data_IF_187495171505
#
_entry.id   IF_187495171505
#
_cell.length_a   1.000
_cell.length_b   1.000
_cell.length_c   1.000
_cell.angle_alpha   90.00
_cell.angle_beta   90.00
_cell.angle_gamma   90.00
#
_symmetry.space_group_name_H-M   'P 1'
#
loop_
_entity.id
_entity.type
_entity.pdbx_description
1 polymer ?
#
# COMPACT_ATOMS: atom_id res chain seq x y z
N UNK A 1 -15.01 11.78 -37.12
CA UNK A 1 -15.16 12.14 -35.67
C UNK A 1 -14.42 10.81 -34.61
N UNK A 2 -15.27 9.63 -35.41
CA UNK A 2 -14.74 8.06 -34.55
C UNK A 2 -13.10 7.99 -34.70
N UNK A 3 -12.62 7.77 -35.92
CA UNK A 3 -11.28 7.58 -36.10
C UNK A 3 -9.90 8.61 -34.93
N UNK A 4 -11.19 9.91 -34.30
CA UNK A 4 -9.98 10.60 -33.74
C UNK A 4 -10.29 10.43 -32.38
N UNK A 5 -11.46 10.48 -31.61
CA UNK A 5 -11.85 9.19 -30.59
C UNK A 5 -11.01 7.92 -30.06
N UNK A 6 -11.17 6.35 -31.22
CA UNK A 6 -10.63 5.91 -31.22
C UNK A 6 -9.00 6.07 -31.17
N UNK A 7 -8.11 6.86 -31.56
CA UNK A 7 -6.95 7.32 -31.52
C UNK A 7 -6.60 8.00 -30.24
N UNK A 8 -7.66 8.91 -29.37
CA UNK A 8 -7.34 9.35 -28.10
C UNK A 8 -7.81 8.38 -26.70
N UNK A 9 -8.54 6.93 -27.53
CA UNK A 9 -8.65 5.91 -26.59
C UNK A 9 -7.23 5.30 -26.62
N UNK A 10 -6.74 4.86 -27.83
CA UNK A 10 -5.40 4.51 -27.41
C UNK A 10 -4.47 5.32 -27.08
N UNK A 11 -4.54 6.42 -27.04
CA UNK A 11 -3.48 7.54 -26.12
C UNK A 11 -3.99 7.23 -24.93
N UNK A 12 -5.01 7.04 -24.05
CA UNK A 12 -5.09 7.11 -22.84
C UNK A 12 -4.45 5.43 -22.38
N UNK A 13 -5.22 4.59 -22.71
CA UNK A 13 -4.60 3.22 -23.02
C UNK A 13 -3.01 3.08 -22.64
N UNK A 14 -2.13 3.62 -23.83
CA UNK A 14 -0.91 3.43 -23.46
C UNK A 14 0.02 4.29 -22.41
N UNK A 15 -1.06 5.64 -21.61
CA UNK A 15 -0.78 6.69 -20.58
C UNK A 15 -0.76 5.53 -19.41
N UNK A 16 -2.32 4.51 -19.19
CA UNK A 16 -2.33 4.02 -17.99
C UNK A 16 -1.29 2.77 -17.92
N UNK A 17 -1.27 2.06 -19.20
CA UNK A 17 0.36 1.28 -19.22
C UNK A 17 1.64 1.71 -18.90
N UNK A 18 1.97 3.11 -19.19
CA UNK A 18 2.88 3.48 -18.59
C UNK A 18 2.84 3.98 -16.85
N UNK A 19 1.57 4.56 -16.95
CA UNK A 19 1.40 4.89 -15.72
C UNK A 19 1.39 3.59 -14.45
N UNK A 20 1.17 1.77 -15.03
CA UNK A 20 1.23 1.00 -14.23
C UNK A 20 1.95 0.59 -14.19
N UNK A 21 2.98 0.54 -14.76
CA UNK A 21 4.50 0.41 -15.23
C UNK A 21 5.15 1.12 -13.95
N UNK A 22 5.21 2.63 -13.82
CA UNK A 22 5.44 3.47 -12.66
C UNK A 22 5.60 2.48 -11.42
N UNK A 23 3.99 2.68 -11.02
CA UNK A 23 2.99 2.20 -9.96
C UNK A 23 3.93 0.52 -9.70
N UNK A 24 4.00 -0.16 -10.37
CA UNK A 24 4.81 -1.19 -10.47
C UNK A 24 6.17 -1.18 -9.94
N UNK A 25 7.41 -0.38 -10.28
CA UNK A 25 8.52 0.15 -9.27
C UNK A 25 8.00 0.58 -8.45
N UNK A 26 6.95 1.38 -7.64
CA UNK A 26 6.79 1.69 -6.80
C UNK A 26 6.56 0.95 -5.55
N UNK A 27 5.72 -0.58 -6.03
CA UNK A 27 5.23 -1.15 -5.58
C UNK A 27 6.46 -2.58 -4.52
N UNK A 28 7.47 -2.38 -6.19
CA UNK A 28 8.80 -2.52 -5.87
C UNK A 28 9.55 -2.23 -4.66
N UNK A 29 9.79 -0.65 -5.13
CA UNK A 29 10.51 -0.24 -3.87
C UNK A 29 9.86 -0.16 -2.58
N UNK A 30 8.67 -0.18 -2.61
CA UNK A 30 7.85 0.01 -1.09
C UNK A 30 7.91 -1.86 -0.66
N UNK A 31 8.18 -2.79 -1.28
CA UNK A 31 8.61 -4.19 -0.57
C UNK A 31 10.14 -4.16 -0.17
N UNK A 32 10.83 -3.43 -0.93
CA UNK A 32 12.12 -3.50 -0.59
C UNK A 32 12.32 -2.37 1.03
N UNK A 33 11.51 -1.14 0.94
CA UNK A 33 11.47 -0.84 2.40
C UNK A 33 11.07 -1.37 3.56
N UNK A 34 9.89 -2.27 3.10
CA UNK A 34 9.08 -2.97 4.13
C UNK A 34 10.39 -4.71 4.74
N UNK A 35 10.97 -4.74 3.74
CA UNK A 35 12.02 -5.70 3.95
C UNK A 35 13.38 -5.13 5.12
N UNK A 36 13.38 -3.88 4.63
CA UNK A 36 14.55 -2.96 5.40
C UNK A 36 13.77 -2.72 6.59
N UNK A 37 13.06 -2.85 7.12
CA UNK A 37 11.71 -1.88 7.81
C UNK A 37 12.01 -0.69 8.36
N UNK A 38 12.28 0.38 6.74
CA UNK A 38 12.20 1.51 7.01
C UNK A 38 11.18 2.50 6.70
N UNK A 39 10.42 2.71 8.02
CA UNK A 39 8.86 3.38 7.96
C UNK A 39 9.28 4.65 7.69
N UNK A 40 10.59 5.60 7.82
CA UNK A 40 10.55 6.80 7.57
C UNK A 40 10.31 6.81 6.08
N UNK A 41 11.08 5.94 4.98
CA UNK A 41 10.79 6.35 3.58
C UNK A 41 9.81 5.57 3.05
N UNK A 42 9.19 4.80 4.09
CA UNK A 42 7.66 3.70 3.28
C UNK A 42 6.74 4.54 3.63
N UNK A 43 6.10 5.45 4.04
CA UNK A 43 5.28 6.70 4.43
C UNK A 43 5.60 7.28 2.93
N UNK A 44 6.73 8.03 2.31
CA UNK A 44 7.12 8.67 1.16
C UNK A 44 6.40 8.07 -0.36
N UNK A 45 6.71 6.94 -0.35
CA UNK A 45 6.26 6.06 -1.17
C UNK A 45 5.01 5.19 -1.12
N UNK A 46 4.01 5.68 -0.06
CA UNK A 46 2.81 5.44 0.04
C UNK A 46 1.62 6.49 -0.66
N UNK A 47 2.05 7.27 0.54
CA UNK A 47 1.62 8.75 -0.64
C UNK A 47 1.92 8.78 -2.03
N UNK A 48 3.31 8.43 -2.42
CA UNK A 48 3.26 8.48 -4.03
C UNK A 48 2.55 7.85 -4.61
N UNK A 49 2.21 6.69 -4.31
CA UNK A 49 1.19 5.63 -4.92
C UNK A 49 -0.31 6.03 -4.92
N UNK A 50 -0.60 6.55 -3.54
CA UNK A 50 -2.13 7.28 -3.48
C UNK A 50 -2.40 7.80 -4.72
N UNK A 51 -1.43 8.82 -5.33
CA UNK A 51 -1.17 9.86 -6.11
C UNK A 51 -1.47 9.53 -7.55
N UNK A 52 -1.41 8.17 -7.53
CA UNK A 52 -0.88 7.44 -8.64
C UNK A 52 -2.05 6.52 -9.45
N UNK A 53 -2.52 6.04 -8.34
CA UNK A 53 -3.70 5.31 -8.02
C UNK A 53 -4.87 6.25 -8.38
N UNK A 54 -5.00 7.56 -7.72
CA UNK A 54 -5.67 8.77 -8.40
C UNK A 54 -5.89 8.90 -9.97
N UNK A 55 -4.54 9.41 -10.41
CA UNK A 55 -4.52 9.40 -11.87
C UNK A 55 -4.79 8.59 -12.08
N UNK A 56 -4.58 7.14 -12.26
CA UNK A 56 -5.29 6.28 -13.35
C UNK A 56 -6.56 5.58 -13.24
N UNK A 57 -7.24 6.31 -11.69
CA UNK A 57 -8.78 6.46 -11.66
C UNK A 57 -9.49 7.30 -12.47
N UNK A 58 -8.86 8.57 -13.18
CA UNK A 58 -9.03 9.38 -13.43
C UNK A 58 -8.98 8.93 -15.00
N UNK A 59 -7.60 8.32 -15.65
CA UNK A 59 -7.51 7.97 -16.83
C UNK A 59 -8.78 6.96 -16.79
N UNK A 60 -9.15 6.09 -16.30
CA UNK A 60 -9.96 5.18 -16.03
C UNK A 60 -11.77 5.56 -16.67
N UNK A 61 -11.51 7.16 -15.72
CA UNK A 61 -13.21 7.64 -15.85
C UNK A 61 -12.82 8.01 -17.29
N UNK A 62 -12.20 8.52 -17.97
CA UNK A 62 -11.69 9.61 -19.60
C UNK A 62 -11.84 8.07 -20.49
N UNK A 63 -11.65 7.29 -20.15
CA UNK A 63 -11.87 6.18 -21.28
C UNK A 63 -12.86 5.64 -21.12
N UNK A 64 -13.82 5.35 -20.27
CA UNK A 64 -14.92 5.03 -19.88
C UNK A 64 -16.10 5.82 -20.57
N UNK A 65 -15.47 7.38 -20.60
CA UNK A 65 -16.50 8.54 -20.72
C UNK A 65 -16.42 8.34 -22.57
N UNK A 66 -14.98 7.91 -23.19
CA UNK A 66 -14.99 8.17 -24.56
C UNK A 66 -15.77 6.75 -25.38
N UNK A 67 -15.34 5.57 -24.33
CA UNK A 67 -15.85 4.60 -25.01
C UNK A 67 -17.46 4.31 -24.90
N UNK A 68 -18.35 5.11 -24.60
CA UNK A 68 -19.50 5.21 -24.28
C UNK A 68 -20.04 5.89 -25.72
N UNK A 69 -19.40 7.02 -25.71
CA UNK A 69 -19.60 7.75 -27.46
C UNK A 69 -19.77 6.51 -28.33
N UNK A 70 -18.98 5.39 -28.47
CA UNK A 70 -18.48 4.63 -29.10
C UNK A 70 -19.29 3.57 -30.35
N UNK A 71 -19.49 3.55 -31.52
CA UNK A 71 -20.32 2.48 -32.41
C UNK A 71 -20.01 1.15 -32.08
N UNK A 72 -20.48 0.25 -32.63
CA UNK A 72 -20.16 -1.00 -32.33
C UNK A 72 -19.18 -1.41 -33.22
N UNK A 73 -18.82 -1.23 -34.02
CA UNK A 73 -18.18 -1.30 -35.21
C UNK A 73 -16.48 -1.01 -34.88
N UNK A 74 -16.32 0.26 -34.28
CA UNK A 74 -15.48 1.15 -33.75
C UNK A 74 -15.01 0.29 -32.26
N UNK A 75 -15.93 -0.07 -31.54
CA UNK A 75 -15.23 -0.93 -30.16
C UNK A 75 -14.95 -1.88 -30.63
N UNK A 76 -15.29 -3.32 -31.66
CA UNK A 76 -14.96 -3.88 -31.90
C UNK A 76 -13.46 -4.29 -32.84
N UNK A 77 -13.21 -2.92 -33.58
CA UNK A 77 -11.49 -2.69 -34.01
C UNK A 77 -10.90 -2.51 -32.47
N UNK A 78 -11.38 -1.54 -31.45
CA UNK A 78 -10.91 -0.64 -30.51
C UNK A 78 -10.26 -1.93 -29.62
N UNK A 79 -11.07 -2.85 -29.49
CA UNK A 79 -10.50 -4.57 -28.24
C UNK A 79 -9.74 -5.12 -29.32
N UNK A 80 -9.66 -4.87 -30.70
CA UNK A 80 -8.68 -5.61 -31.61
C UNK A 80 -7.21 -5.19 -31.30
N UNK A 81 -7.14 -3.83 -31.43
CA UNK A 81 -6.11 -3.12 -31.49
C UNK A 81 -5.65 -2.98 -30.23
N UNK A 82 -6.38 -2.80 -28.85
CA UNK A 82 -6.15 -2.76 -27.55
C UNK A 82 -5.53 -3.89 -26.94
N UNK A 83 -5.98 -4.95 -27.50
CA UNK A 83 -6.03 -6.38 -26.73
C UNK A 83 -4.32 -6.42 -26.25
N UNK A 84 -3.17 -6.10 -26.64
CA UNK A 84 -1.81 -6.08 -26.18
C UNK A 84 -1.66 -4.99 -25.50
N UNK A 85 -2.30 -3.90 -25.04
CA UNK A 85 -2.71 -2.66 -24.08
C UNK A 85 -3.21 -3.37 -23.12
N UNK A 86 -3.84 -3.98 -22.91
CA UNK A 86 -4.76 -4.70 -22.34
C UNK A 86 -4.23 -5.81 -21.71
N UNK A 87 -3.70 -6.43 -22.71
CA UNK A 87 -3.07 -7.75 -21.53
C UNK A 87 -1.48 -7.43 -20.92
N UNK A 88 -0.69 -6.45 -21.09
CA UNK A 88 0.11 -5.57 -20.33
C UNK A 88 -0.25 -4.76 -19.53
N UNK A 89 -1.58 -4.22 -19.51
CA UNK A 89 -1.87 -3.50 -18.13
C UNK A 89 -2.46 -4.24 -17.17
N UNK A 90 -3.29 -5.69 -17.42
CA UNK A 90 -3.95 -6.56 -16.57
C UNK A 90 -2.72 -7.21 -15.72
N UNK A 91 -1.57 -7.68 -16.54
CA UNK A 91 -0.43 -8.47 -15.83
C UNK A 91 0.61 -7.83 -15.14
N UNK A 92 0.76 -6.04 -15.43
CA UNK A 92 0.89 -5.46 -14.22
C UNK A 92 -0.05 -5.30 -13.08
N UNK A 93 -0.73 -5.02 -13.39
CA UNK A 93 -1.72 -4.88 -11.97
C UNK A 93 -2.09 -6.02 -11.38
N UNK A 94 -2.01 -7.36 -11.69
CA UNK A 94 -1.47 -8.35 -11.38
C UNK A 94 -0.29 -8.72 -10.45
N UNK A 95 0.83 -8.02 -10.96
CA UNK A 95 1.93 -8.01 -10.06
C UNK A 95 1.72 -7.20 -8.91
N UNK A 96 1.35 -6.04 -9.16
CA UNK A 96 1.30 -4.85 -7.85
C UNK A 96 0.21 -5.41 -6.97
N UNK A 97 -1.03 -6.24 -7.38
CA UNK A 97 -1.39 -6.70 -6.11
C UNK A 97 -1.06 -8.01 -5.50
N UNK A 98 -0.44 -8.63 -6.35
CA UNK A 98 0.21 -9.82 -5.61
C UNK A 98 1.83 -9.23 -4.37
N UNK A 99 2.26 -8.11 -5.13
CA UNK A 99 3.76 -7.65 -4.10
C UNK A 99 2.56 -6.35 -3.29
N UNK A 100 1.65 -6.14 -3.00
CA UNK A 100 1.15 -4.94 -1.69
C UNK A 100 0.39 -6.39 -1.10
N UNK A 101 -0.15 -7.71 -1.68
CA UNK A 101 -0.47 -8.47 -0.44
C UNK A 101 0.99 -9.21 0.53
N UNK A 102 1.72 -9.19 -0.43
CA UNK A 102 2.89 -9.18 0.66
C UNK A 102 3.38 -8.63 1.28
N UNK A 103 3.35 -7.30 1.27
CA UNK A 103 3.95 -6.19 1.95
C UNK A 103 2.80 -6.50 2.81
N UNK A 104 1.63 -6.41 2.80
CA UNK A 104 0.46 -6.44 4.16
C UNK A 104 0.60 -7.58 4.93
N UNK A 105 1.02 -8.66 4.73
CA UNK A 105 1.31 -9.85 5.26
C UNK A 105 2.67 -9.53 6.05
N UNK A 106 3.51 -8.65 5.77
CA UNK A 106 4.48 -8.43 6.49
C UNK A 106 4.51 -7.58 7.58
N UNK A 107 3.88 -6.69 7.13
CA UNK A 107 3.44 -5.05 7.68
C UNK A 107 2.74 -5.87 9.03
N UNK A 108 1.42 -6.58 9.19
CA UNK A 108 0.48 -7.60 10.12
C UNK A 108 1.29 -8.18 10.63
N UNK A 109 2.72 -8.74 10.60
CA UNK A 109 3.81 -10.23 11.37
C UNK A 109 4.17 -8.92 12.08
N UNK A 110 5.13 -7.89 11.32
CA UNK A 110 5.60 -7.03 12.13
C UNK A 110 5.01 -5.83 13.56
N UNK A 111 3.65 -5.42 12.86
CA UNK A 111 2.30 -5.22 14.12
C UNK A 111 2.54 -6.17 14.98
N UNK A 112 2.51 -7.68 14.70
CA UNK A 112 2.11 -8.63 15.52
C UNK A 112 2.80 -8.78 16.95
N UNK A 113 4.45 -8.76 16.53
CA UNK A 113 5.25 -9.01 16.78
C UNK A 113 5.79 -7.65 18.06
N UNK A 114 5.77 -6.50 17.69
CA UNK A 114 5.49 -5.52 18.71
C UNK A 114 4.86 -4.90 19.85
N UNK A 115 3.58 -5.40 19.07
CA UNK A 115 2.03 -5.91 19.80
C UNK A 115 2.68 -7.01 21.34
N UNK A 116 3.06 -7.76 20.94
CA UNK A 116 3.85 -8.98 22.13
C UNK A 116 4.61 -8.53 22.59
N UNK A 117 5.66 -7.88 22.17
CA UNK A 117 6.87 -7.21 23.25
C UNK A 117 6.34 -5.93 23.97
N UNK A 118 5.27 -5.34 23.62
CA UNK A 118 4.93 -4.55 24.67
C UNK A 118 4.08 -5.06 25.93
N UNK A 119 3.49 -6.02 25.44
CA UNK A 119 2.51 -6.59 26.60
C UNK A 119 3.58 -7.46 27.56
N UNK A 120 5.05 -7.86 27.10
CA UNK A 120 5.38 -8.40 27.76
C UNK A 120 6.33 -7.59 28.80
N UNK A 121 6.44 -6.13 28.27
CA UNK A 121 7.03 -5.14 29.07
C UNK A 121 6.26 -4.45 29.97
N UNK A 122 5.01 -4.35 29.56
CA UNK A 122 3.92 -4.04 30.78
C UNK A 122 4.04 -5.27 31.76
N UNK A 123 3.90 -6.50 31.47
CA UNK A 123 3.91 -7.32 32.32
C UNK A 123 5.54 -7.74 33.30
N UNK A 124 6.71 -7.25 32.57
CA UNK A 124 7.87 -7.29 33.19
C UNK A 124 7.51 -6.02 34.04
N UNK A 125 7.06 -4.84 33.91
CA UNK A 125 7.08 -3.42 34.83
C UNK A 125 5.98 -3.65 35.66
N UNK A 126 5.09 -4.71 35.82
CA UNK A 126 4.29 -5.00 36.83
C UNK A 126 4.78 -5.86 38.18
N UNK A 127 5.64 -6.86 37.32
CA UNK A 127 6.85 -7.64 38.35
C UNK A 127 7.69 -6.84 39.45
N UNK A 128 8.58 -5.70 38.56
CA UNK A 128 9.51 -4.71 39.09
C UNK A 128 8.56 -3.65 40.25
N UNK A 129 7.43 -3.72 40.36
CA UNK A 129 6.48 -2.63 41.13
C UNK A 129 6.48 -3.33 42.57
N UNK A 130 6.29 -5.18 42.00
CA UNK A 130 6.43 -5.73 43.45
C UNK A 130 7.51 -5.97 43.73
N UNK A 131 8.61 -5.42 43.56
CA UNK A 131 10.50 -5.66 44.18
C UNK A 131 10.63 -4.87 44.66
N UNK A 132 10.67 -3.58 44.58
CA UNK A 132 10.96 -2.29 45.12
C UNK A 132 9.96 -1.26 46.12
N UNK A 133 9.11 -2.11 46.31
CA UNK A 133 8.04 -1.82 47.81
C UNK A 133 8.03 -2.96 48.95
N UNK A 134 9.66 -2.73 49.51
CA UNK A 134 9.68 -3.89 50.61
C UNK A 134 8.31 -2.69 51.61
N UNK A 135 7.59 -3.28 52.54
CA UNK A 135 7.00 -2.78 53.49
C UNK A 135 8.06 -2.07 54.22
N UNK A 136 8.06 -1.03 54.46
CA UNK A 136 8.81 -0.10 55.25
C UNK A 136 8.53 -0.55 56.61
N UNK A 137 9.70 -0.96 57.09
CA UNK A 137 9.87 -1.16 58.91
C UNK A 137 9.90 -0.13 59.49
N UNK A 138 8.89 0.29 59.39
CA UNK A 138 8.83 1.44 60.37
C UNK A 138 9.73 1.09 61.71
N UNK A 139 11.43 0.98 62.17
CA UNK A 139 11.65 1.08 63.07
C UNK A 139 10.81 1.94 64.33
N UNK A 140 10.38 1.14 65.26
CA UNK A 140 9.61 1.66 66.51
C UNK A 140 10.64 1.81 67.74
N UNK A 141 11.67 2.62 67.06
CA UNK A 141 12.50 3.75 67.97
C UNK A 141 11.10 4.34 69.26
N UNK A 142 10.92 3.19 70.13
CA UNK A 142 10.40 3.85 71.46
C UNK A 142 11.36 4.93 72.25
N UNK A 143 11.49 6.04 72.06
CA UNK A 143 11.69 7.11 72.80
C UNK A 143 10.84 6.97 74.53
N UNK A 144 11.57 6.15 75.18
CA UNK A 144 12.08 6.07 76.76
C UNK A 144 12.62 7.24 77.28
N UNK A 145 12.20 8.17 78.34
CA UNK A 145 12.31 8.66 78.41
C UNK A 145 13.65 8.36 79.72
#
# INVERSE_FOLDING_TARGET
MMKKQKAEIIQLLKQKQESCSRLLQKVEEQMELVNLQDESRLLGVVEAKETMVDQLNEIDRKIAEEVSSLNEATRKSLVREGAELARCIENDLEKIIAIETVCQQKIDQVKAEVVEKIMELKKGQVLLKGYGVSPRVKSKISKNV
#
